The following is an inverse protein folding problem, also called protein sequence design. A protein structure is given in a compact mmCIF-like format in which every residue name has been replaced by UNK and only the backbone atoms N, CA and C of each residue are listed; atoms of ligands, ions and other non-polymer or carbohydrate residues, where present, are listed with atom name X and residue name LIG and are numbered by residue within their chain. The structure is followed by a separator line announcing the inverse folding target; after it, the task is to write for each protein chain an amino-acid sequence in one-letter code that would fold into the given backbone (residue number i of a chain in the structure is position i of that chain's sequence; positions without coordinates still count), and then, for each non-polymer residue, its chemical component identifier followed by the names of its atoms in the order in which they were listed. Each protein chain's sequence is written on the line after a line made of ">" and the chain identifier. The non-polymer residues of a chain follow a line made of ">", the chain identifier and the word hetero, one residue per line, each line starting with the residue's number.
data_IF_576825907370
#
_entry.id   IF_576825907370
#
_cell.length_a   1.000
_cell.length_b   1.000
_cell.length_c   1.000
_cell.angle_alpha   90.00
_cell.angle_beta   90.00
_cell.angle_gamma   90.00
#
_symmetry.space_group_name_H-M   'P 1'
#
loop_
_entity.id
_entity.type
_entity.pdbx_description
1 polymer ?
#
# COMPACT_ATOMS: atom_id res chain seq x y z
N UNK A 1 4.05 0.03 -2.61
CA UNK A 1 3.93 1.25 -2.39
C UNK A 1 2.84 2.09 -3.66
N UNK A 2 1.76 2.70 -3.42
CA UNK A 2 1.28 3.53 -4.09
C UNK A 2 2.37 4.21 -5.27
N UNK A 3 1.94 3.86 -6.57
CA UNK A 3 3.01 4.31 -7.58
C UNK A 3 2.50 5.13 -8.78
N UNK A 4 2.93 5.12 -9.69
CA UNK A 4 1.98 5.74 -11.44
C UNK A 4 1.57 4.40 -12.14
N UNK A 5 0.75 4.28 -12.50
CA UNK A 5 -0.24 3.31 -13.31
C UNK A 5 -0.51 3.67 -14.53
N UNK A 6 0.91 4.04 -15.95
CA UNK A 6 0.71 4.22 -17.09
C UNK A 6 -0.80 4.89 -17.16
N UNK A 7 -1.96 4.37 -18.20
CA UNK A 7 -2.91 4.77 -18.51
C UNK A 7 -4.07 5.37 -17.70
N UNK A 8 -3.41 5.18 -16.33
CA UNK A 8 -4.50 5.54 -15.26
C UNK A 8 -3.27 6.34 -14.58
N UNK A 9 -2.91 6.85 -14.83
CA UNK A 9 -1.89 7.92 -13.72
C UNK A 9 -1.56 7.44 -12.69
N UNK A 10 -2.25 8.73 -11.60
CA UNK A 10 -2.36 7.98 -10.43
C UNK A 10 -3.20 8.59 -9.65
N UNK A 11 -4.37 7.51 -10.48
CA UNK A 11 -6.08 7.84 -10.23
C UNK A 11 -6.32 6.29 -9.63
N UNK A 12 -5.25 5.06 -9.81
CA UNK A 12 -5.58 4.10 -9.49
C UNK A 12 -4.19 3.67 -8.37
N UNK A 13 -4.67 3.03 -7.45
CA UNK A 13 -3.74 2.84 -5.93
C UNK A 13 -3.69 1.51 -5.57
N UNK A 14 -2.71 0.61 -6.08
CA UNK A 14 -2.58 -0.95 -6.02
C UNK A 14 -1.83 -0.88 -4.64
N UNK A 15 -0.72 -0.35 -4.03
CA UNK A 15 0.11 -0.23 -2.79
C UNK A 15 -0.84 -0.48 -1.73
N UNK A 16 -0.07 -1.72 -0.63
CA UNK A 16 -0.01 -2.16 0.68
C UNK A 16 0.45 -0.56 1.47
N UNK A 17 0.76 0.45 0.98
CA UNK A 17 1.53 1.20 1.26
C UNK A 17 1.12 3.00 0.85
N UNK A 18 -0.13 3.68 0.99
CA UNK A 18 -0.26 5.28 0.67
C UNK A 18 0.64 6.03 0.18
N UNK A 19 0.76 6.73 -0.69
CA UNK A 19 1.62 8.00 -0.53
C UNK A 19 1.02 9.16 -1.16
N UNK A 20 1.16 10.30 -0.32
CA UNK A 20 1.00 11.65 -0.49
C UNK A 20 1.87 12.27 -1.56
N UNK A 21 1.37 12.06 -2.87
CA UNK A 21 2.26 12.53 -3.69
C UNK A 21 2.60 13.99 -3.49
N UNK A 22 2.01 14.63 -2.79
CA UNK A 22 2.65 16.23 -3.00
C UNK A 22 3.63 16.43 -1.83
N UNK A 23 3.62 15.31 -1.02
CA UNK A 23 4.39 15.53 0.25
C UNK A 23 5.63 14.47 0.61
N UNK A 24 5.41 13.03 -0.49
CA UNK A 24 6.19 11.77 -0.45
C UNK A 24 5.89 11.07 0.79
N UNK A 25 5.29 11.57 1.74
CA UNK A 25 4.69 10.90 3.31
C UNK A 25 4.32 9.68 3.21
N UNK A 26 5.02 8.46 3.22
CA UNK A 26 3.95 7.13 3.44
C UNK A 26 3.23 6.96 4.48
N UNK A 27 2.07 6.33 4.21
CA UNK A 27 1.23 5.89 5.35
C UNK A 27 0.79 4.24 4.73
N UNK A 28 1.51 3.29 6.32
CA UNK A 28 0.64 2.07 6.09
C UNK A 28 -0.70 2.39 6.05
N UNK A 29 -1.34 1.35 5.28
CA UNK A 29 -2.64 0.72 4.96
C UNK A 29 -3.25 -0.03 5.59
N UNK A 30 -4.54 -0.46 5.91
CA UNK A 30 -4.67 -1.50 7.02
C UNK A 30 -4.15 -3.27 6.27
N UNK A 31 -3.99 -2.90 4.79
CA UNK A 31 -3.94 -4.01 4.05
C UNK A 31 -2.07 -4.05 4.04
N UNK A 32 -1.19 -3.38 4.61
CA UNK A 32 -0.09 -3.56 5.56
C UNK A 32 0.69 -3.95 7.00
N UNK A 33 -0.57 -4.15 7.65
CA UNK A 33 -1.02 -4.14 9.10
C UNK A 33 -1.31 -5.62 9.13
N UNK A 34 -2.40 -5.95 8.15
CA UNK A 34 -2.69 -7.54 8.04
C UNK A 34 -1.66 -8.10 6.76
N UNK A 35 -0.98 -7.95 6.14
CA UNK A 35 0.34 -8.79 5.59
C UNK A 35 1.39 -8.89 6.32
N UNK A 36 1.81 -7.82 7.47
CA UNK A 36 2.97 -8.18 8.58
C UNK A 36 2.18 -9.05 9.62
N UNK A 37 1.03 -9.25 9.92
CA UNK A 37 0.86 -10.13 11.01
C UNK A 37 0.63 -11.33 10.06
N UNK A 38 0.50 -11.78 8.47
CA UNK A 38 0.31 -12.72 7.80
C UNK A 38 1.68 -13.25 7.77
N UNK A 39 2.39 -12.73 7.35
CA UNK A 39 4.05 -12.82 7.52
C UNK A 39 4.66 -13.33 8.94
N UNK A 40 4.25 -12.67 10.13
CA UNK A 40 4.57 -13.23 11.18
C UNK A 40 4.34 -14.33 11.84
N UNK A 41 2.83 -14.71 11.20
CA UNK A 41 2.35 -15.59 12.12
C UNK A 41 2.06 -16.98 11.24
N UNK A 42 1.89 -16.84 9.67
CA UNK A 42 2.04 -17.87 8.48
C UNK A 42 0.78 -18.35 8.51
N UNK A 43 -0.34 -17.49 8.85
CA UNK A 43 -1.57 -18.35 8.85
C UNK A 43 -2.17 -17.38 8.67
N UNK A 44 -3.51 -17.35 7.59
CA UNK A 44 -4.97 -16.39 7.00
C UNK A 44 -5.84 -16.46 8.15
N UNK A 45 -5.97 -15.76 8.73
CA UNK A 45 -7.63 -15.66 9.25
C UNK A 45 -8.84 -15.26 8.53
#
# INVERSE_FOLDING_TARGET
>A
MDNFEWQYGYSKRFGIVFIDYKTQKRILKDSAMWYKDLIKNRIME
#
